data_IF_971162429300
#
_entry.id   IF_971162429300
#
_cell.length_a   1.000
_cell.length_b   1.000
_cell.length_c   1.000
_cell.angle_alpha   90.00
_cell.angle_beta   90.00
_cell.angle_gamma   90.00
#
_symmetry.space_group_name_H-M   'P 1'
#
loop_
_entity.id
_entity.type
_entity.pdbx_description
1 polymer ?
#
# COMPACT_ATOMS: atom_id res chain seq x y z
N UNK A 1 -7.05 -8.57 -11.26
CA UNK A 1 -6.21 -7.45 -11.74
C UNK A 1 -4.50 -7.93 -11.14
N UNK A 2 -3.38 -7.84 -12.28
CA UNK A 2 -2.24 -8.58 -11.41
C UNK A 2 -1.55 -7.95 -10.78
N UNK A 3 -1.39 -6.50 -11.30
CA UNK A 3 -0.76 -5.29 -10.29
C UNK A 3 -1.13 -5.25 -8.65
N UNK A 4 -2.23 -5.39 -8.62
CA UNK A 4 -3.27 -5.57 -7.19
C UNK A 4 -2.35 -6.72 -6.45
N UNK A 5 -2.41 -7.48 -7.25
CA UNK A 5 -1.95 -8.99 -6.49
C UNK A 5 -0.41 -9.47 -6.21
N UNK A 6 0.54 -8.37 -7.55
CA UNK A 6 1.56 -8.52 -7.23
C UNK A 6 2.40 -7.01 -5.77
N UNK A 7 1.89 -5.99 -6.00
CA UNK A 7 1.75 -4.89 -5.06
C UNK A 7 1.81 -5.49 -3.81
N UNK A 8 0.52 -6.00 -3.53
CA UNK A 8 -0.01 -6.71 -1.63
C UNK A 8 1.21 -7.85 -1.35
N UNK A 9 1.58 -8.09 -2.66
CA UNK A 9 2.02 -9.62 -2.06
C UNK A 9 3.73 -9.85 -1.70
N UNK A 10 4.39 -8.19 -1.96
CA UNK A 10 5.14 -8.08 -1.33
C UNK A 10 5.49 -7.49 0.22
N UNK A 11 4.37 -7.10 0.68
CA UNK A 11 4.19 -7.23 1.96
C UNK A 11 4.77 -7.99 3.20
N UNK A 12 3.84 -9.17 2.78
CA UNK A 12 4.26 -10.54 3.28
C UNK A 12 5.63 -11.19 2.74
N UNK A 13 6.07 -11.59 1.49
CA UNK A 13 7.17 -12.19 0.99
C UNK A 13 7.93 -11.38 0.52
N UNK A 14 8.18 -10.30 0.62
CA UNK A 14 9.13 -9.13 0.34
C UNK A 14 9.83 -8.55 2.04
N UNK A 15 8.55 -8.48 2.63
CA UNK A 15 9.37 -7.45 3.93
C UNK A 15 8.76 -8.40 5.01
N UNK A 16 7.63 -9.23 5.06
CA UNK A 16 7.26 -9.84 6.27
C UNK A 16 7.88 -11.18 6.63
N UNK A 17 8.62 -11.56 5.63
CA UNK A 17 9.21 -12.71 5.69
C UNK A 17 10.88 -12.32 6.45
N UNK A 18 11.20 -11.32 6.43
CA UNK A 18 12.33 -10.96 7.22
C UNK A 18 12.26 -11.03 8.67
N UNK A 19 11.34 -11.17 9.27
CA UNK A 19 11.24 -11.41 10.69
C UNK A 19 10.36 -13.19 10.84
N UNK A 20 11.01 -13.34 12.11
CA UNK A 20 10.63 -14.72 12.56
C UNK A 20 8.97 -14.77 12.79
N UNK A 21 8.54 -15.70 12.84
CA UNK A 21 7.03 -15.98 13.32
C UNK A 21 6.90 -15.71 14.36
N UNK A 22 5.83 -15.34 14.70
CA UNK A 22 5.20 -14.65 15.81
C UNK A 22 5.92 -13.27 15.99
N UNK A 23 6.60 -12.38 15.40
CA UNK A 23 7.21 -11.67 15.67
C UNK A 23 6.27 -10.21 15.57
N UNK A 24 5.89 -9.65 16.14
CA UNK A 24 5.14 -8.00 16.23
C UNK A 24 5.37 -7.31 15.13
N UNK A 25 6.84 -7.09 14.66
CA UNK A 25 6.41 -6.52 13.50
C UNK A 25 5.97 -7.13 11.88
N UNK A 26 5.87 -8.68 12.17
CA UNK A 26 5.60 -9.47 11.02
C UNK A 26 3.65 -9.11 11.23
N UNK A 27 3.33 -9.24 12.18
CA UNK A 27 2.04 -9.36 12.26
C UNK A 27 1.44 -7.65 11.96
N UNK A 28 2.39 -6.85 12.55
CA UNK A 28 1.77 -5.51 12.08
C UNK A 28 1.80 -5.44 10.30
N UNK A 29 2.82 -6.21 9.89
CA UNK A 29 2.92 -6.17 8.29
C UNK A 29 1.93 -7.04 7.63
N UNK A 30 1.25 -8.14 7.92
CA UNK A 30 0.15 -8.47 7.65
C UNK A 30 -1.22 -7.66 7.91
N UNK A 31 -1.02 -7.19 9.29
CA UNK A 31 -2.48 -6.75 9.78
C UNK A 31 -2.30 -5.44 8.26
N UNK A 32 -1.68 -4.48 7.89
CA UNK A 32 -1.40 -3.76 6.91
C UNK A 32 -1.97 -4.24 5.75
N UNK A 33 -1.43 -5.32 5.26
CA UNK A 33 -1.81 -5.98 3.68
C UNK A 33 -3.19 -6.36 4.16
N UNK A 34 -3.75 -6.80 4.94
CA UNK A 34 -5.57 -6.91 5.03
C UNK A 34 -6.21 -6.26 5.36
N UNK A 35 -5.74 -4.91 5.51
CA UNK A 35 -6.63 -3.48 6.10
C UNK A 35 -6.69 -2.60 4.91
N UNK A 36 -5.50 -2.49 4.99
CA UNK A 36 -4.96 -1.29 3.91
C UNK A 36 -5.55 -1.20 2.34
N UNK A 37 -6.08 0.07 1.71
CA UNK A 37 -6.40 -0.04 0.35
C UNK A 37 -5.16 0.29 -0.31
N UNK A 38 -5.01 -0.41 -1.53
CA UNK A 38 -4.25 0.10 -2.92
C UNK A 38 -4.90 0.90 -3.75
N UNK A 39 -4.81 2.74 -3.50
CA UNK A 39 -5.61 3.87 -4.07
C UNK A 39 -4.41 3.98 -5.31
N UNK A 40 -5.12 4.08 -6.67
CA UNK A 40 -4.26 4.65 -7.56
C UNK A 40 -5.05 5.99 -7.86
N UNK A 41 -4.70 7.53 -7.76
CA UNK A 41 -5.30 8.70 -8.52
C UNK A 41 -4.85 9.48 -9.48
N UNK A 42 -5.53 10.17 -10.42
CA UNK A 42 -5.25 10.75 -11.70
C UNK A 42 -5.31 12.29 -11.26
N UNK A 43 -4.90 12.90 -11.12
CA UNK A 43 -5.74 14.43 -11.29
C UNK A 43 -5.26 14.56 -13.11
N UNK A 44 -6.41 15.35 -13.83
CA UNK A 44 -6.78 15.19 -15.35
C UNK A 44 -6.35 16.80 -15.56
N UNK A 45 -6.30 17.23 -14.86
CA UNK A 45 -5.39 18.44 -15.20
C UNK A 45 -4.42 18.71 -15.24
N UNK A 46 -3.75 18.64 -16.61
CA UNK A 46 -2.31 18.73 -16.75
C UNK A 46 -1.61 20.22 -16.58
N UNK A 47 -2.68 21.10 -16.74
CA UNK A 47 -1.69 22.53 -16.53
C UNK A 47 -1.95 23.23 -14.97
N UNK A 48 -2.92 22.67 -14.73
CA UNK A 48 -3.34 23.88 -13.13
C UNK A 48 -3.95 22.68 -11.65
N UNK A 49 -3.60 20.92 -12.11
CA UNK A 49 -4.00 20.22 -11.78
C UNK A 49 -3.13 20.68 -10.27
N UNK A 50 -3.76 20.32 -9.05
CA UNK A 50 -3.70 19.84 -7.64
C UNK A 50 -3.97 18.92 -7.22
N UNK A 51 -3.36 17.04 -7.21
CA UNK A 51 -3.86 15.91 -7.08
C UNK A 51 -3.83 16.08 -5.40
N UNK A 52 -2.90 16.56 -5.02
CA UNK A 52 -2.87 17.37 -3.15
C UNK A 52 -3.79 17.78 -2.31
N UNK A 53 -4.67 18.62 -3.23
CA UNK A 53 -5.71 19.48 -2.92
C UNK A 53 -7.11 18.00 -2.18
N UNK A 54 -6.92 16.91 -2.92
CA UNK A 54 -7.87 15.62 -2.46
C UNK A 54 -7.67 15.44 -0.98
N UNK A 55 -5.95 15.71 -0.20
CA UNK A 55 -5.75 15.69 1.23
C UNK A 55 -5.70 16.45 1.99
N UNK A 56 -6.01 17.90 1.62
CA UNK A 56 -5.95 19.02 2.21
C UNK A 56 -7.48 18.83 3.10
N UNK A 57 -7.04 18.97 4.73
CA UNK A 57 -8.39 19.53 5.37
C UNK A 57 -8.79 20.37 5.69
#
# INVERSE_FOLDING_TARGET
>A
MVWKDEAFEIWTRGWGCMFPEGDSSRELLEKVQKTYYLVSLVDNDYVQGDLFAAFKI
#
